data_IF_417250991194
#
_entry.id   IF_417250991194
#
_cell.length_a   1.000
_cell.length_b   1.000
_cell.length_c   1.000
_cell.angle_alpha   90.00
_cell.angle_beta   90.00
_cell.angle_gamma   90.00
#
_symmetry.space_group_name_H-M   'P 1'
#
loop_
_entity.id
_entity.type
_entity.pdbx_description
1 polymer ?
#
# COMPACT_ATOMS: atom_id res chain seq x y z
N UNK A 1 -26.96 11.05 -4.00
CA UNK A 1 -26.36 10.27 -5.15
C UNK A 1 -26.68 8.89 -4.80
N UNK A 2 -26.56 8.34 -6.47
CA UNK A 2 -27.10 6.60 -6.16
C UNK A 2 -25.17 6.20 -6.60
N UNK A 3 -24.71 5.46 -6.39
CA UNK A 3 -23.49 4.85 -6.85
C UNK A 3 -23.39 4.08 -7.81
N UNK A 4 -25.17 3.37 -8.16
CA UNK A 4 -25.16 2.59 -9.22
C UNK A 4 -25.31 3.91 -10.55
N UNK A 5 -25.63 5.12 -10.46
CA UNK A 5 -25.98 5.92 -11.48
C UNK A 5 -24.49 6.60 -12.00
N UNK A 6 -24.11 6.51 -10.94
CA UNK A 6 -22.53 7.50 -11.10
C UNK A 6 -21.61 6.38 -11.85
N UNK A 7 -21.56 4.91 -11.48
CA UNK A 7 -21.08 3.92 -11.95
C UNK A 7 -21.23 3.90 -13.63
N UNK A 8 -22.81 3.58 -14.11
CA UNK A 8 -23.32 3.38 -15.21
C UNK A 8 -23.13 4.91 -16.07
N UNK A 9 -22.34 6.10 -15.35
CA UNK A 9 -22.29 7.30 -16.09
C UNK A 9 -20.24 7.06 -16.62
N UNK A 10 -20.15 6.90 -15.54
CA UNK A 10 -18.19 6.29 -15.71
C UNK A 10 -18.24 5.11 -16.88
N UNK A 11 -19.18 4.00 -16.79
CA UNK A 11 -18.83 2.90 -17.30
C UNK A 11 -19.25 3.52 -19.12
N UNK A 12 -20.23 4.73 -19.11
CA UNK A 12 -20.33 5.13 -20.81
C UNK A 12 -19.05 5.96 -21.16
N UNK A 13 -18.38 6.95 -20.15
CA UNK A 13 -17.51 7.88 -20.58
C UNK A 13 -16.17 6.98 -20.60
N UNK A 14 -15.86 5.94 -20.36
CA UNK A 14 -14.45 4.93 -20.00
C UNK A 14 -14.76 3.78 -20.70
N UNK A 15 -15.35 3.57 -21.33
CA UNK A 15 -15.59 1.78 -21.87
C UNK A 15 -15.02 0.89 -21.56
N UNK A 16 -13.56 1.67 -21.82
CA UNK A 16 -12.12 0.61 -21.75
C UNK A 16 -11.70 0.69 -20.28
N UNK A 17 -11.89 0.70 -19.49
CA UNK A 17 -11.31 1.25 -18.03
C UNK A 17 -11.60 0.03 -16.89
N UNK A 18 -12.00 -0.83 -16.88
CA UNK A 18 -12.89 -1.94 -15.61
C UNK A 18 -12.36 -1.65 -14.84
N UNK A 19 -11.19 -1.78 -14.43
CA UNK A 19 -10.42 -2.03 -13.10
C UNK A 19 -10.84 -0.34 -12.35
N UNK A 20 -10.72 0.57 -13.15
CA UNK A 20 -10.97 1.89 -12.85
C UNK A 20 -12.15 2.07 -12.06
N UNK A 21 -13.16 1.39 -13.29
CA UNK A 21 -14.75 1.07 -12.57
C UNK A 21 -14.79 0.69 -11.69
N UNK A 22 -14.37 -0.59 -11.56
CA UNK A 22 -14.26 -1.65 -10.62
C UNK A 22 -13.94 -0.85 -9.38
N UNK A 23 -12.58 0.13 -8.78
CA UNK A 23 -12.34 0.34 -7.77
C UNK A 23 -13.63 1.48 -7.34
N UNK A 24 -13.58 1.92 -8.50
CA UNK A 24 -14.98 3.52 -8.11
C UNK A 24 -16.30 2.87 -7.39
N UNK A 25 -16.37 1.99 -8.10
CA UNK A 25 -18.05 1.17 -7.69
C UNK A 25 -17.90 0.62 -6.39
N UNK A 26 -16.64 0.04 -5.72
CA UNK A 26 -16.33 -0.39 -4.37
C UNK A 26 -16.47 0.59 -3.40
N UNK A 27 -15.68 1.62 -3.42
CA UNK A 27 -15.59 2.67 -2.68
C UNK A 27 -17.00 3.70 -2.68
N UNK A 28 -17.62 3.79 -3.74
CA UNK A 28 -19.09 4.54 -3.59
C UNK A 28 -20.27 3.30 -3.03
N UNK A 29 -20.21 2.59 -3.28
CA UNK A 29 -21.14 1.78 -2.27
C UNK A 29 -20.83 1.68 -0.56
N UNK A 30 -19.97 1.51 -0.26
CA UNK A 30 -20.10 2.32 1.10
C UNK A 30 -19.56 3.33 1.68
N UNK A 31 -19.45 4.78 1.22
CA UNK A 31 -19.73 5.86 0.95
C UNK A 31 -20.93 6.64 0.60
N UNK A 32 -21.93 5.68 0.30
CA UNK A 32 -23.48 6.79 -0.32
C UNK A 32 -24.06 7.10 0.75
N UNK A 33 -24.28 6.44 1.72
CA UNK A 33 -25.13 6.71 2.90
C UNK A 33 -24.66 8.09 3.72
N UNK A 34 -23.17 7.92 3.17
CA UNK A 34 -23.01 9.48 4.10
C UNK A 34 -22.66 10.60 3.57
N UNK A 35 -22.36 10.24 2.06
CA UNK A 35 -22.33 11.36 1.28
C UNK A 35 -23.74 11.97 0.97
N UNK A 36 -25.17 11.08 1.24
CA UNK A 36 -26.26 11.89 1.28
C UNK A 36 -26.74 12.33 2.37
N UNK A 37 -25.99 12.77 3.33
CA UNK A 37 -25.76 13.38 4.73
C UNK A 37 -25.89 14.90 4.33
N UNK A 38 -24.91 15.29 2.91
CA UNK A 38 -24.66 16.34 2.62
C UNK A 38 -24.61 16.78 1.67
N UNK A 39 -26.21 17.53 1.29
CA UNK A 39 -26.42 17.75 -0.03
C UNK A 39 -25.92 19.08 -0.48
N UNK A 40 -24.80 19.80 0.09
CA UNK A 40 -24.09 20.72 -0.46
C UNK A 40 -23.19 19.90 -1.44
N UNK A 41 -22.51 18.52 -1.06
CA UNK A 41 -21.70 17.72 -2.17
C UNK A 41 -22.24 17.74 -3.69
N UNK A 42 -23.87 17.20 -3.88
CA UNK A 42 -24.30 16.97 -4.65
C UNK A 42 -24.63 18.46 -5.77
N UNK A 43 -24.81 19.47 -5.14
CA UNK A 43 -24.68 21.00 -5.23
C UNK A 43 -23.58 21.68 -5.92
N UNK A 44 -22.29 21.27 -5.70
CA UNK A 44 -20.93 21.20 -6.04
C UNK A 44 -20.55 19.77 -6.68
N UNK A 45 -21.04 19.39 -7.73
CA UNK A 45 -20.57 18.25 -8.51
C UNK A 45 -19.58 17.23 -8.13
N UNK A 46 -19.67 17.39 -6.49
CA UNK A 46 -18.33 17.16 -5.52
C UNK A 46 -17.95 15.36 -6.07
N UNK A 47 -18.86 14.23 -6.66
CA UNK A 47 -18.23 13.06 -6.87
C UNK A 47 -18.04 12.94 -8.13
N UNK A 48 -18.55 13.55 -9.05
CA UNK A 48 -18.20 13.27 -10.43
C UNK A 48 -16.49 14.14 -10.88
N UNK A 49 -16.46 15.08 -9.91
CA UNK A 49 -15.22 15.67 -9.73
C UNK A 49 -14.09 14.59 -8.85
N UNK A 50 -14.46 14.00 -8.25
CA UNK A 50 -13.56 13.00 -7.25
C UNK A 50 -12.87 11.73 -8.05
N UNK A 51 -14.58 11.53 -8.94
CA UNK A 51 -14.40 10.14 -9.77
C UNK A 51 -13.31 10.28 -10.87
N UNK A 52 -13.13 11.69 -11.46
CA UNK A 52 -11.88 11.92 -12.37
C UNK A 52 -10.79 12.81 -12.24
N UNK A 53 -9.72 11.79 -12.69
CA UNK A 53 -8.73 12.66 -12.29
C UNK A 53 -7.98 14.16 -12.98
N UNK A 54 -7.54 14.83 -11.95
CA UNK A 54 -7.00 16.40 -12.38
C UNK A 54 -6.50 16.03 -13.79
N UNK A 55 -5.65 15.43 -14.17
CA UNK A 55 -4.79 14.99 -15.22
C UNK A 55 -4.04 13.87 -15.48
N UNK A 56 -3.97 13.20 -16.43
CA UNK A 56 -3.37 11.66 -16.98
C UNK A 56 -2.37 12.72 -18.07
N UNK A 57 -1.11 11.93 -17.72
CA UNK A 57 0.07 12.61 -18.77
C UNK A 57 0.68 11.26 -19.19
N UNK A 58 0.87 10.83 -20.53
CA UNK A 58 1.25 9.60 -20.97
C UNK A 58 2.10 10.08 -22.33
N UNK A 59 3.42 9.38 -22.15
CA UNK A 59 4.30 9.92 -22.73
C UNK A 59 5.19 8.27 -23.49
N UNK A 60 6.00 8.82 -24.57
CA UNK A 60 6.79 7.43 -25.02
C UNK A 60 8.06 7.84 -24.80
N UNK A 61 8.42 6.34 -24.23
CA UNK A 61 10.14 6.26 -23.80
C UNK A 61 11.03 5.74 -24.65
N UNK A 62 11.14 6.20 -25.23
CA UNK A 62 12.93 5.38 -26.16
C UNK A 62 13.85 5.04 -25.79
N UNK A 63 14.59 3.80 -25.60
CA UNK A 63 15.91 3.98 -24.83
C UNK A 63 16.51 2.23 -25.44
N UNK A 64 18.05 2.40 -25.13
CA UNK A 64 19.22 1.46 -26.05
C UNK A 64 19.34 0.27 -25.03
N UNK A 65 18.87 -0.90 -25.47
CA UNK A 65 19.36 -2.47 -24.85
C UNK A 65 20.88 -2.60 -24.86
N UNK A 66 21.15 -3.78 -24.17
CA UNK A 66 22.31 -3.84 -24.33
C UNK A 66 23.22 -4.65 -25.88
N UNK A 67 21.87 -4.77 -26.37
CA UNK A 67 22.50 -5.49 -27.56
C UNK A 67 22.13 -4.23 -28.90
N UNK A 68 22.56 -2.92 -28.43
CA UNK A 68 22.57 -1.37 -29.25
C UNK A 68 20.65 -1.44 -29.80
N UNK A 69 19.92 -2.36 -29.69
CA UNK A 69 18.74 -2.13 -30.36
C UNK A 69 17.67 -1.24 -29.57
N UNK A 70 16.97 -0.25 -30.34
CA UNK A 70 16.21 1.08 -29.80
C UNK A 70 14.57 -0.25 -29.31
N UNK A 71 14.34 0.38 -28.29
CA UNK A 71 13.24 -0.24 -27.48
C UNK A 71 12.10 1.49 -27.31
N UNK A 72 10.76 1.10 -27.25
CA UNK A 72 10.13 2.03 -27.07
C UNK A 72 8.53 0.97 -26.10
N UNK A 73 8.79 2.10 -25.33
CA UNK A 73 7.48 1.75 -23.88
C UNK A 73 6.83 2.57 -23.94
N UNK A 74 5.73 2.89 -23.38
CA UNK A 74 4.60 3.76 -22.84
C UNK A 74 4.49 4.06 -21.46
N UNK A 75 4.82 5.18 -21.57
CA UNK A 75 4.78 6.24 -19.45
C UNK A 75 3.81 6.58 -19.22
N UNK A 76 3.24 6.86 -18.30
CA UNK A 76 2.06 7.48 -17.14
C UNK A 76 2.53 8.05 -16.29
N UNK A 77 1.63 9.26 -15.99
CA UNK A 77 1.38 9.59 -14.68
C UNK A 77 -0.13 9.98 -14.55
N UNK A 78 -0.85 9.60 -13.44
CA UNK A 78 -1.86 10.27 -13.34
C UNK A 78 -1.83 11.28 -12.17
N UNK A 79 -2.43 12.16 -12.31
CA UNK A 79 -2.22 13.15 -10.70
C UNK A 79 -3.68 13.04 -10.40
N UNK A 80 -4.14 12.71 -9.16
CA UNK A 80 -5.60 12.25 -9.32
C UNK A 80 -6.57 13.08 -8.57
N UNK A 81 -5.69 13.44 -7.76
CA UNK A 81 -6.70 14.53 -6.80
C UNK A 81 -5.40 15.57 -5.42
N UNK A 82 -5.38 16.33 -5.69
CA UNK A 82 -4.34 17.00 -4.98
C UNK A 82 -4.89 18.52 -3.64
N UNK A 83 -6.53 17.98 -3.68
CA UNK A 83 -7.06 19.09 -2.37
C UNK A 83 -6.25 18.70 -1.35
N UNK A 84 -5.44 17.71 -0.69
CA UNK A 84 -5.12 17.55 0.32
C UNK A 84 -3.65 17.68 0.37
N UNK A 85 -2.82 17.77 -0.64
CA UNK A 85 -1.40 18.24 -0.58
C UNK A 85 -0.89 17.70 -2.30
N UNK A 86 0.12 17.67 -2.41
CA UNK A 86 1.05 17.59 -3.31
C UNK A 86 0.43 15.96 -4.15
N UNK A 87 0.24 15.83 -5.26
CA UNK A 87 -0.27 14.57 -5.54
C UNK A 87 1.34 13.23 -5.11
N UNK A 88 0.87 12.48 -4.44
CA UNK A 88 1.67 11.21 -4.10
C UNK A 88 1.11 10.10 -4.40
N UNK A 89 2.21 8.78 -5.05
CA UNK A 89 2.11 7.66 -4.95
C UNK A 89 3.34 7.01 -6.26
N UNK A 90 3.29 5.65 -5.82
CA UNK A 90 4.23 5.09 -6.60
C UNK A 90 4.51 5.28 -8.40
N UNK A 91 5.13 4.65 -8.77
CA UNK A 91 6.30 4.43 -10.08
C UNK A 91 5.79 2.98 -10.62
N UNK A 92 4.98 2.20 -11.18
CA UNK A 92 5.47 0.74 -11.52
C UNK A 92 5.80 0.76 -12.48
N UNK A 93 7.27 -0.17 -12.87
CA UNK A 93 7.11 -1.14 -13.82
C UNK A 93 6.71 -2.59 -14.26
N UNK A 94 6.19 -2.87 -14.66
CA UNK A 94 5.56 -3.75 -15.19
C UNK A 94 4.75 -4.01 -16.52
N UNK A 95 4.89 -5.23 -17.49
CA UNK A 95 4.27 -5.57 -18.32
C UNK A 95 3.15 -5.11 -18.25
N UNK A 96 2.19 -5.33 -17.69
CA UNK A 96 0.76 -5.27 -17.43
C UNK A 96 0.03 -3.78 -17.17
N UNK A 97 1.34 -2.58 -16.55
CA UNK A 97 0.92 -1.39 -16.31
C UNK A 97 -0.14 -0.49 -18.13
N UNK A 98 -1.57 -0.52 -17.87
CA UNK A 98 -2.13 0.58 -18.34
C UNK A 98 -2.70 1.58 -17.67
N UNK A 99 -3.50 2.50 -18.44
CA UNK A 99 -3.81 3.96 -17.77
C UNK A 99 -4.87 3.51 -17.14
N UNK A 100 -5.81 2.31 -17.17
CA UNK A 100 -6.61 2.34 -16.61
C UNK A 100 -6.60 1.29 -14.82
N UNK A 101 -5.32 0.88 -15.04
CA UNK A 101 -5.03 0.49 -14.06
C UNK A 101 -4.30 1.49 -13.55
N UNK A 102 -3.94 2.81 -13.85
CA UNK A 102 -2.95 3.51 -12.86
C UNK A 102 -3.54 4.45 -12.55
N UNK A 103 -4.88 4.74 -13.58
CA UNK A 103 -6.28 5.36 -12.93
C UNK A 103 -7.04 4.70 -11.20
N UNK A 104 -6.77 3.59 -11.22
CA UNK A 104 -7.23 2.86 -9.85
C UNK A 104 -6.48 2.97 -9.23
N UNK A 105 -5.53 2.82 -9.29
CA UNK A 105 -4.58 2.71 -8.31
C UNK A 105 -4.16 4.22 -7.51
N UNK A 106 -4.15 5.17 -8.52
CA UNK A 106 -4.15 6.47 -8.27
C UNK A 106 -5.17 7.22 -7.65
N UNK A 107 -6.46 6.94 -8.11
CA UNK A 107 -7.74 6.95 -7.00
C UNK A 107 -7.86 6.54 -5.69
N UNK A 108 -7.31 5.11 -4.90
CA UNK A 108 -7.04 4.38 -3.88
C UNK A 108 -6.35 5.07 -3.23
N UNK A 109 -5.12 5.04 -4.07
CA UNK A 109 -3.98 6.19 -3.46
C UNK A 109 -4.27 7.53 -2.61
N UNK A 110 -5.16 8.27 -3.09
CA UNK A 110 -6.02 9.54 -2.79
C UNK A 110 -7.06 9.24 -1.27
N UNK A 111 -7.52 8.33 -1.42
CA UNK A 111 -8.14 7.91 0.06
C UNK A 111 -6.98 7.57 1.13
N UNK A 112 -6.16 6.56 0.61
CA UNK A 112 -5.19 6.03 1.47
C UNK A 112 -4.12 7.17 1.92
N UNK A 113 -3.74 7.90 1.61
CA UNK A 113 -3.11 8.88 1.67
C UNK A 113 -3.30 10.08 2.48
N UNK A 114 -4.81 10.01 2.91
CA UNK A 114 -5.81 11.38 3.52
C UNK A 114 -5.64 10.43 4.66
N UNK A 115 -6.00 9.74 5.12
CA UNK A 115 -5.85 8.48 6.09
C UNK A 115 -4.53 8.84 7.65
N UNK A 116 -3.75 9.14 6.49
CA UNK A 116 -2.39 9.68 6.95
C UNK A 116 -2.48 10.49 7.83
N UNK A 117 -3.21 11.60 7.63
CA UNK A 117 -3.34 12.76 8.18
C UNK A 117 -2.39 14.00 7.45
N UNK A 118 -1.33 13.35 6.73
CA UNK A 118 -0.33 14.11 5.91
C UNK A 118 -0.98 14.77 5.17
N UNK A 119 -0.14 16.04 4.40
CA UNK A 119 -0.31 16.82 3.39
C UNK A 119 0.03 15.92 1.84
N UNK A 120 -0.73 15.05 1.88
CA UNK A 120 -0.14 14.41 0.22
C UNK A 120 -2.16 14.15 0.00
N UNK A 121 -1.76 14.63 -1.80
CA UNK A 121 -2.87 14.48 -2.43
C UNK A 121 -3.08 12.24 -3.13
N UNK A 122 -3.15 12.09 -3.97
CA UNK A 122 -3.27 11.05 -4.60
C UNK A 122 -2.83 10.92 -6.02
N UNK A 123 -1.51 10.01 -6.32
CA UNK A 123 -0.91 9.90 -7.90
C UNK A 123 -0.67 9.01 -8.34
N UNK A 124 -0.26 8.45 -9.44
CA UNK A 124 0.14 7.23 -9.58
C UNK A 124 0.81 6.68 -11.02
N UNK A 125 2.32 6.54 -11.03
CA UNK A 125 2.66 6.79 -11.94
C UNK A 125 2.68 5.24 -12.86
N UNK A 126 3.91 5.08 -14.06
CA UNK A 126 4.11 3.85 -14.36
C UNK A 126 4.74 3.48 -15.75
N UNK A 127 5.02 2.29 -16.30
CA UNK A 127 5.24 2.13 -17.58
C UNK A 127 5.43 0.36 -17.78
N UNK A 128 5.13 0.03 -18.99
CA UNK A 128 4.80 -1.44 -19.35
C UNK A 128 6.33 -1.93 -19.12
N UNK A 129 7.14 -1.24 -18.83
CA UNK A 129 8.72 -1.44 -19.22
C UNK A 129 8.84 -2.85 -18.08
N UNK A 130 9.40 -3.91 -17.94
CA UNK A 130 9.45 -4.92 -16.62
C UNK A 130 11.03 -5.30 -16.72
N UNK A 131 11.74 -4.56 -15.47
CA UNK A 131 13.19 -4.43 -15.06
C UNK A 131 13.48 -6.00 -15.13
N UNK A 132 12.61 -7.08 -14.97
CA UNK A 132 12.89 -8.40 -14.55
C UNK A 132 13.79 -8.78 -15.92
N UNK A 133 15.22 -9.60 -15.73
CA UNK A 133 15.89 -9.96 -16.84
C UNK A 133 16.91 -9.00 -17.58
N UNK A 134 16.64 -7.46 -16.92
CA UNK A 134 17.71 -6.50 -17.60
C UNK A 134 19.03 -6.42 -16.74
N UNK A 135 19.63 -5.37 -17.40
CA UNK A 135 21.01 -5.15 -16.64
C UNK A 135 20.37 -4.09 -16.18
N UNK A 136 21.72 -4.13 -14.92
CA UNK A 136 21.64 -2.32 -14.33
C UNK A 136 22.12 -1.30 -14.94
N UNK A 137 22.66 -1.44 -16.16
CA UNK A 137 22.80 -0.67 -17.38
C UNK A 137 21.48 -0.30 -18.47
N UNK A 138 21.07 -1.30 -18.35
CA UNK A 138 19.56 -1.31 -18.93
C UNK A 138 18.75 -0.21 -18.46
N UNK A 139 18.59 -0.87 -16.93
CA UNK A 139 17.21 -0.04 -16.01
C UNK A 139 17.63 0.86 -15.37
N UNK A 140 19.30 1.69 -16.21
CA UNK A 140 19.38 3.14 -15.48
C UNK A 140 19.07 3.89 -16.82
N UNK A 141 18.95 3.36 -17.93
CA UNK A 141 19.34 3.54 -19.37
C UNK A 141 17.23 4.42 -19.37
N UNK A 142 17.30 3.06 -18.99
CA UNK A 142 15.22 3.32 -19.22
C UNK A 142 14.84 4.61 -18.25
N UNK A 143 15.26 4.01 -16.71
CA UNK A 143 14.84 5.46 -15.69
C UNK A 143 15.31 6.46 -16.37
N UNK A 144 16.48 6.92 -16.74
CA UNK A 144 16.96 8.34 -17.18
C UNK A 144 15.84 9.21 -18.07
N UNK A 145 15.18 7.80 -19.20
CA UNK A 145 14.54 8.34 -20.24
C UNK A 145 13.23 8.57 -19.90
N UNK A 146 12.56 7.43 -19.51
CA UNK A 146 11.54 8.17 -17.98
C UNK A 146 11.49 9.19 -17.61
N UNK A 147 12.33 9.46 -16.86
CA UNK A 147 12.36 10.75 -16.34
C UNK A 147 12.28 12.11 -17.28
N UNK A 148 12.91 11.74 -18.34
CA UNK A 148 13.63 12.76 -19.51
C UNK A 148 12.13 13.31 -19.66
N UNK A 149 11.40 12.87 -19.80
CA UNK A 149 9.57 13.20 -20.10
C UNK A 149 9.25 13.36 -18.60
N UNK A 150 9.35 12.95 -17.49
CA UNK A 150 8.38 13.33 -16.50
C UNK A 150 8.49 14.23 -15.97
N UNK A 151 10.07 14.53 -16.07
CA UNK A 151 10.74 15.52 -14.74
C UNK A 151 10.10 16.92 -15.03
N UNK A 152 9.23 17.36 -16.11
CA UNK A 152 8.05 18.42 -16.17
C UNK A 152 7.50 18.95 -15.47
N UNK A 153 6.70 17.46 -14.85
CA UNK A 153 5.16 17.00 -14.35
C UNK A 153 5.28 17.06 -13.17
N UNK A 154 5.95 16.61 -12.44
CA UNK A 154 6.82 16.76 -11.09
C UNK A 154 7.52 17.64 -10.08
N UNK A 155 7.19 17.48 -8.96
CA UNK A 155 7.88 18.43 -8.23
C UNK A 155 7.87 18.33 -6.56
N UNK A 156 8.82 19.06 -5.91
CA UNK A 156 8.19 18.57 -4.28
C UNK A 156 7.19 19.00 -3.80
N UNK A 157 6.98 20.23 -4.51
CA UNK A 157 5.39 20.70 -3.89
C UNK A 157 4.00 20.55 -4.62
N UNK A 158 4.33 19.76 -6.07
CA UNK A 158 3.18 19.64 -7.08
C UNK A 158 2.57 18.04 -7.09
N UNK A 159 3.95 17.32 -7.17
CA UNK A 159 3.52 15.64 -7.64
C UNK A 159 4.93 14.80 -6.79
N UNK A 160 5.18 13.99 -6.07
CA UNK A 160 6.23 13.58 -5.43
C UNK A 160 5.62 12.26 -5.80
N UNK A 161 6.65 11.31 -6.47
CA UNK A 161 6.37 9.89 -6.83
C UNK A 161 6.98 9.19 -6.20
N UNK A 162 7.09 7.80 -6.27
CA UNK A 162 7.94 7.16 -5.09
C UNK A 162 7.95 5.52 -5.71
N UNK A 163 8.87 4.69 -5.22
CA UNK A 163 8.67 3.64 -5.44
C UNK A 163 7.28 2.63 -5.48
N UNK A 164 7.32 1.43 -6.47
CA UNK A 164 6.29 0.65 -6.59
C UNK A 164 6.66 -1.01 -7.02
N UNK A 165 5.84 -1.67 -7.76
CA UNK A 165 6.54 -3.32 -8.54
C UNK A 165 7.01 -2.83 -9.21
N UNK A 166 8.33 -3.02 -9.26
CA UNK A 166 9.41 -2.70 -10.40
C UNK A 166 10.34 -1.78 -10.43
N UNK A 167 9.73 -1.24 -9.05
CA UNK A 167 10.90 0.16 -8.94
C UNK A 167 11.20 0.10 -7.43
N UNK A 168 12.41 -0.17 -7.15
CA UNK A 168 12.99 -0.09 -5.81
C UNK A 168 13.65 1.32 -5.51
N UNK A 169 14.34 1.20 -4.70
CA UNK A 169 15.85 2.07 -4.05
C UNK A 169 16.64 2.15 -5.86
N UNK A 170 16.79 1.21 -6.20
CA UNK A 170 18.11 1.06 -7.43
C UNK A 170 17.14 2.54 -8.35
N UNK A 171 16.29 2.04 -9.38
CA UNK A 171 15.24 2.83 -9.77
C UNK A 171 15.26 3.83 -9.36
N UNK A 172 14.74 4.16 -8.25
CA UNK A 172 14.60 6.02 -7.51
C UNK A 172 15.77 6.64 -7.41
N UNK A 173 17.05 5.90 -7.33
CA UNK A 173 18.17 6.77 -7.63
C UNK A 173 18.68 6.96 -9.11
N UNK A 174 18.43 6.17 -9.61
CA UNK A 174 18.58 6.87 -11.04
C UNK A 174 17.51 7.85 -11.66
N UNK A 175 16.43 7.64 -11.05
CA UNK A 175 15.29 9.05 -11.22
C UNK A 175 16.17 9.83 -10.69
N UNK A 176 16.00 9.83 -9.77
CA UNK A 176 16.56 10.98 -8.87
C UNK A 176 17.60 11.81 -9.38
N UNK A 177 19.11 10.69 -9.68
CA UNK A 177 20.08 11.58 -10.46
C UNK A 177 19.82 12.22 -11.80
N UNK A 178 18.91 11.95 -12.70
CA UNK A 178 18.25 12.00 -13.96
C UNK A 178 17.83 13.73 -13.73
N UNK A 179 16.40 13.97 -12.41
CA UNK A 179 15.56 14.92 -11.92
C UNK A 179 16.75 15.89 -11.51
N UNK A 180 17.50 15.76 -10.74
CA UNK A 180 18.84 16.65 -10.23
C UNK A 180 19.43 17.14 -11.43
N UNK A 181 19.41 16.70 -12.17
CA UNK A 181 21.12 16.87 -13.59
C UNK A 181 19.63 17.63 -14.07
N UNK A 182 18.37 17.42 -14.65
CA UNK A 182 17.70 18.07 -15.80
C UNK A 182 17.15 19.48 -15.25
N UNK A 183 16.96 19.51 -14.04
CA UNK A 183 16.61 20.69 -12.87
C UNK A 183 17.63 21.45 -12.16
N UNK A 184 18.86 21.10 -12.07
CA UNK A 184 19.47 21.61 -11.34
C UNK A 184 19.24 21.98 -9.90
N UNK A 185 18.37 21.08 -9.58
CA UNK A 185 17.87 21.15 -7.77
C UNK A 185 17.97 20.11 -7.19
N UNK A 186 19.04 20.44 -6.23
CA UNK A 186 18.93 18.95 -5.17
C UNK A 186 17.57 18.96 -4.26
N UNK A 187 16.76 18.84 -4.45
CA UNK A 187 15.24 18.91 -3.51
C UNK A 187 14.60 17.62 -3.16
N UNK A 188 13.46 17.67 -2.60
CA UNK A 188 12.26 16.81 -1.78
C UNK A 188 12.03 16.00 -2.66
N UNK A 189 12.34 15.62 -4.26
CA UNK A 189 11.73 14.99 -5.02
C UNK A 189 11.55 13.62 -4.80
N UNK A 190 10.89 12.60 -5.32
CA UNK A 190 10.79 11.34 -4.94
C UNK A 190 11.09 10.46 -3.32
N UNK A 191 10.40 9.38 -3.04
CA UNK A 191 10.52 8.91 -1.85
C UNK A 191 10.97 7.67 -1.76
N UNK A 192 11.24 7.20 -1.00
CA UNK A 192 11.95 5.60 -1.05
C UNK A 192 13.70 6.06 -1.33
N UNK A 193 14.06 7.11 -1.18
CA UNK A 193 15.53 7.87 -1.58
C UNK A 193 16.75 6.44 -0.56
N UNK A 194 17.57 6.52 -0.99
CA UNK A 194 18.89 5.98 -0.30
C UNK A 194 19.28 6.95 0.81
N UNK A 195 19.84 6.73 2.19
CA UNK A 195 19.92 7.46 3.20
C UNK A 195 21.08 8.72 2.63
N UNK A 196 21.81 8.62 1.93
CA UNK A 196 22.98 9.11 1.58
C UNK A 196 22.39 10.69 0.90
N UNK A 197 21.26 10.17 0.13
CA UNK A 197 20.49 11.67 -0.61
C UNK A 197 19.40 12.10 -0.43
N UNK A 198 19.17 11.88 0.98
CA UNK A 198 18.05 12.41 1.69
C UNK A 198 16.85 11.53 1.77
N UNK A 199 16.83 10.00 2.13
CA UNK A 199 15.58 9.02 2.36
C UNK A 199 15.43 8.96 4.29
N UNK A 200 14.68 8.69 4.23
CA UNK A 200 13.97 8.37 5.80
C UNK A 200 14.46 7.05 6.38
N UNK A 201 14.86 6.89 7.25
CA UNK A 201 15.21 5.94 8.25
C UNK A 201 13.88 5.35 8.55
N UNK A 202 13.36 4.32 9.07
CA UNK A 202 12.17 3.23 8.94
C UNK A 202 11.52 2.80 7.89
N UNK A 203 11.97 3.63 6.58
CA UNK A 203 11.58 3.65 5.61
C UNK A 203 10.83 1.92 4.96
N UNK A 204 11.92 0.87 5.07
CA UNK A 204 11.82 -0.32 4.66
C UNK A 204 10.49 -1.15 5.36
N UNK A 205 11.09 -0.55 6.89
CA UNK A 205 10.49 -1.31 7.82
C UNK A 205 8.90 -0.73 8.02
N UNK A 206 8.80 0.67 7.52
CA UNK A 206 7.33 0.94 8.19
C UNK A 206 5.81 0.70 7.65
N UNK A 207 5.55 -0.50 6.58
CA UNK A 207 4.92 -0.88 6.16
C UNK A 207 4.35 -1.97 7.20
N UNK A 208 5.25 -3.22 7.41
CA UNK A 208 5.58 -4.44 8.44
C UNK A 208 4.74 -3.49 9.99
N UNK A 209 6.10 -2.40 10.53
CA UNK A 209 5.62 -1.98 11.53
C UNK A 209 3.80 -0.96 11.28
N UNK A 210 3.90 -0.42 10.68
CA UNK A 210 2.46 0.14 11.02
C UNK A 210 1.30 -0.76 11.28
N UNK A 211 1.55 -1.71 9.82
CA UNK A 211 0.27 -2.66 10.03
C UNK A 211 0.42 -3.60 11.78
N UNK A 212 1.42 -3.81 12.37
CA UNK A 212 1.12 -3.92 13.95
C UNK A 212 0.93 -2.95 14.51
N UNK A 213 1.04 -2.09 14.53
CA UNK A 213 0.77 -0.55 15.17
C UNK A 213 -0.75 -0.68 15.32
N UNK A 214 -1.52 -0.68 13.58
CA UNK A 214 -2.89 -1.16 13.70
C UNK A 214 -3.69 -2.11 14.13
N UNK A 215 -2.73 -3.29 14.26
CA UNK A 215 -3.49 -4.75 14.80
C UNK A 215 -3.69 -4.35 16.25
N UNK A 216 -2.54 -4.17 16.92
CA UNK A 216 -2.73 -3.28 18.35
C UNK A 216 -3.76 -2.73 18.83
N UNK A 217 -3.95 -1.61 18.09
CA UNK A 217 -4.80 -0.88 18.53
C UNK A 217 -6.44 -1.33 18.30
N UNK A 218 -6.04 -2.64 17.08
CA UNK A 218 -7.85 -3.04 16.60
C UNK A 218 -7.74 -3.84 18.07
N UNK A 219 -7.21 -4.89 18.39
CA UNK A 219 -7.12 -5.96 19.73
C UNK A 219 -7.65 -5.02 21.10
N UNK A 220 -7.28 -3.79 20.98
CA UNK A 220 -7.81 -2.95 22.16
C UNK A 220 -9.24 -2.65 22.52
N UNK A 221 -9.76 -2.45 21.29
CA UNK A 221 -11.22 -1.86 21.57
C UNK A 221 -11.65 -3.23 21.95
N UNK A 222 -11.05 -4.26 21.64
CA UNK A 222 -11.99 -5.59 22.76
C UNK A 222 -11.12 -6.46 23.97
N UNK A 223 -10.15 -5.08 24.42
CA UNK A 223 -9.24 -5.76 25.67
C UNK A 223 -8.67 -6.77 25.20
N UNK A 224 -8.27 -7.07 24.24
CA UNK A 224 -6.99 -8.38 23.82
C UNK A 224 -5.84 -7.12 23.99
N UNK A 225 -4.81 -8.59 24.82
CA UNK A 225 -3.03 -8.21 24.08
C UNK A 225 -2.36 -9.09 23.64
N UNK A 226 -2.15 -8.16 21.98
CA UNK A 226 -1.06 -8.77 21.24
C UNK A 226 0.09 -9.75 21.98
N UNK A 227 0.78 -9.27 23.26
CA UNK A 227 1.62 -10.55 23.64
C UNK A 227 1.10 -11.78 23.33
N UNK A 228 1.71 -13.24 23.73
CA UNK A 228 1.54 -13.85 23.65
C UNK A 228 0.53 -14.54 22.28
N UNK A 229 0.03 -14.22 21.66
CA UNK A 229 -0.65 -14.58 20.38
C UNK A 229 0.19 -14.81 19.24
N UNK A 230 -0.68 -16.15 18.83
CA UNK A 230 -0.16 -16.81 17.53
C UNK A 230 -0.29 -15.90 15.91
N UNK A 231 0.48 -15.65 14.97
CA UNK A 231 0.15 -15.02 14.17
C UNK A 231 0.39 -16.05 12.77
N UNK A 232 -0.53 -15.98 11.93
CA UNK A 232 -0.25 -16.72 10.43
C UNK A 232 -0.11 -15.19 9.94
N UNK A 233 1.28 -15.76 9.24
CA UNK A 233 2.47 -14.74 8.01
C UNK A 233 2.23 -15.02 6.95
N UNK A 234 1.94 -14.90 5.92
CA UNK A 234 2.75 -15.01 4.58
C UNK A 234 3.46 -14.30 3.87
N UNK A 235 3.97 -14.77 2.90
CA UNK A 235 5.18 -13.93 2.48
C UNK A 235 6.43 -14.08 3.11
N UNK A 236 7.48 -14.05 2.16
CA UNK A 236 9.12 -13.83 3.06
C UNK A 236 9.67 -12.65 2.65
N UNK A 237 8.85 -11.44 1.83
CA UNK A 237 9.12 -10.40 1.48
C UNK A 237 9.32 -9.42 2.70
N UNK A 238 9.84 -7.87 2.19
CA UNK A 238 10.09 -6.75 2.99
C UNK A 238 8.88 -6.88 4.19
N UNK A 239 7.77 -6.96 3.54
CA UNK A 239 6.61 -6.43 4.45
C UNK A 239 6.50 -7.46 5.28
N UNK A 240 6.77 -8.94 4.80
CA UNK A 240 6.51 -9.91 6.03
C UNK A 240 7.42 -9.81 6.99
N UNK A 241 8.88 -9.89 6.56
CA UNK A 241 9.97 -9.95 7.59
C UNK A 241 9.81 -8.94 8.49
N UNK A 242 9.06 -7.52 8.11
CA UNK A 242 9.17 -6.35 9.25
C UNK A 242 7.86 -6.41 10.01
N UNK A 243 7.01 -7.11 9.35
CA UNK A 243 5.66 -7.59 10.57
C UNK A 243 6.14 -8.50 11.28
N UNK A 244 6.64 -9.75 10.67
CA UNK A 244 7.33 -11.06 11.81
C UNK A 244 8.14 -10.14 13.23
N UNK A 245 9.09 -9.23 12.99
CA UNK A 245 10.09 -8.29 13.46
C UNK A 245 9.51 -7.67 14.42
N UNK A 246 7.91 -6.74 14.24
CA UNK A 246 7.42 -5.83 15.10
C UNK A 246 6.41 -7.09 15.77
N UNK A 247 5.94 -7.87 15.52
CA UNK A 247 5.38 -9.11 16.33
C UNK A 247 5.94 -9.35 17.41
N UNK A 248 7.35 -10.22 17.16
CA UNK A 248 8.44 -10.50 18.35
C UNK A 248 8.56 -9.36 18.99
N UNK A 249 8.61 -7.82 18.64
CA UNK A 249 9.32 -6.78 19.52
C UNK A 249 8.22 -6.99 20.79
N UNK A 250 6.63 -6.85 20.42
CA UNK A 250 5.64 -6.67 20.93
C UNK A 250 5.02 -8.09 21.69
N UNK A 251 5.91 -8.89 21.82
CA UNK A 251 5.70 -10.61 22.29
C UNK A 251 4.81 -11.30 21.77
N UNK A 252 4.44 -11.10 20.48
CA UNK A 252 3.63 -12.28 19.45
C UNK A 252 4.62 -12.86 19.05
N UNK A 253 3.79 -14.43 18.94
CA UNK A 253 4.62 -15.19 17.72
C UNK A 253 3.87 -15.31 16.72
N UNK A 254 5.01 -15.00 15.63
CA UNK A 254 4.91 -15.40 14.26
C UNK A 254 5.04 -17.05 14.15
N UNK A 255 4.01 -17.88 13.39
CA UNK A 255 4.13 -19.44 13.14
C UNK A 255 4.20 -19.47 11.90
N UNK A 256 4.39 -18.58 11.09
CA UNK A 256 4.51 -18.82 9.25
C UNK A 256 4.48 -18.00 8.15
N UNK A 257 6.05 -18.55 7.52
CA UNK A 257 6.01 -17.76 6.27
C UNK A 257 5.94 -18.15 5.36
N UNK A 258 5.76 -17.51 4.03
CA UNK A 258 5.54 -18.18 2.45
C UNK A 258 6.43 -17.47 1.47
N UNK A 259 6.55 -18.06 0.41
CA UNK A 259 7.18 -17.71 -0.74
C UNK A 259 5.97 -18.25 -1.83
N UNK A 260 6.12 -18.50 -2.97
CA UNK A 260 5.35 -18.50 -4.45
C UNK A 260 5.26 -20.30 -4.45
N UNK A 261 5.94 -20.89 -3.57
CA UNK A 261 6.82 -22.45 -3.75
C UNK A 261 5.36 -23.22 -2.65
N UNK A 262 5.43 -22.50 -1.35
CA UNK A 262 4.45 -22.79 -0.56
C UNK A 262 4.72 -22.35 0.86
N UNK A 263 4.15 -22.71 2.01
CA UNK A 263 5.00 -22.21 3.33
C UNK A 263 5.06 -23.46 4.62
N UNK A 264 6.29 -22.81 5.47
CA UNK A 264 6.12 -23.00 6.44
C UNK A 264 5.39 -23.06 7.50
N UNK A 265 5.38 -24.07 8.64
CA UNK A 265 4.48 -24.08 9.84
C UNK A 265 5.81 -24.52 10.82
N UNK A 266 5.85 -23.40 11.63
CA UNK A 266 6.54 -23.53 12.81
C UNK A 266 5.78 -23.56 14.16
N UNK A 267 5.49 -24.14 14.80
CA UNK A 267 4.65 -24.39 15.81
C UNK A 267 5.03 -23.69 17.50
N UNK A 268 6.71 -23.69 17.45
CA UNK A 268 7.73 -23.30 18.32
C UNK A 268 7.61 -21.49 18.45
N UNK A 269 7.30 -20.99 16.97
CA UNK A 269 7.29 -20.00 16.72
C UNK A 269 8.47 -19.49 16.12
N UNK A 270 8.72 -18.53 15.30
CA UNK A 270 9.56 -18.00 14.33
C UNK A 270 10.14 -16.67 15.77
N UNK A 271 11.41 -17.28 16.01
CA UNK A 271 12.08 -16.39 16.81
C UNK A 271 13.15 -15.20 16.29
N UNK A 272 13.79 -14.54 16.70
CA UNK A 272 14.42 -13.78 16.32
C UNK A 272 15.79 -14.23 15.42
N UNK A 273 16.48 -15.03 15.50
CA UNK A 273 17.36 -15.73 15.38
C UNK A 273 16.94 -16.52 13.90
N UNK A 274 15.70 -17.39 13.60
CA UNK A 274 15.05 -17.84 13.08
C UNK A 274 14.55 -17.14 11.41
N UNK A 275 14.42 -15.60 11.98
CA UNK A 275 13.68 -13.79 11.25
C UNK A 275 15.07 -13.83 10.77
N UNK A 276 16.49 -13.53 11.03
CA UNK A 276 17.53 -13.31 10.62
C UNK A 276 17.98 -14.33 9.78
N UNK A 277 17.88 -15.62 9.74
CA UNK A 277 18.19 -16.62 8.78
C UNK A 277 16.87 -16.38 7.35
N UNK A 278 15.94 -16.27 7.97
CA UNK A 278 14.71 -15.58 6.78
C UNK A 278 15.65 -14.44 6.10
N UNK A 279 15.80 -13.48 6.74
CA UNK A 279 16.30 -12.38 6.07
C UNK A 279 17.89 -12.59 5.52
N UNK A 280 18.93 -13.58 5.63
CA UNK A 280 19.52 -13.89 4.98
C UNK A 280 19.42 -14.55 3.92
N UNK A 281 18.37 -15.68 3.94
CA UNK A 281 17.82 -16.68 2.92
C UNK A 281 17.42 -15.96 2.02
N UNK A 282 16.38 -14.85 1.83
CA UNK A 282 15.91 -14.35 0.92
C UNK A 282 16.26 -13.07 0.78
N UNK A 283 16.62 -12.42 1.28
CA UNK A 283 17.48 -10.97 0.87
C UNK A 283 19.11 -11.10 0.30
N UNK A 284 19.55 -11.58 0.59
CA UNK A 284 21.46 -12.16 0.12
C UNK A 284 21.35 -13.56 -0.64
N UNK A 285 21.11 -14.40 -0.50
CA UNK A 285 20.84 -15.97 -0.95
C UNK A 285 19.72 -15.90 -2.11
N UNK A 286 19.40 -15.23 -1.93
CA UNK A 286 17.49 -15.54 -2.97
C UNK A 286 17.20 -17.25 -2.76
N UNK A 287 17.22 -17.42 -1.68
CA UNK A 287 16.98 -18.87 -1.71
C UNK A 287 15.27 -18.94 -1.28
N UNK A 288 15.04 -20.53 -1.21
CA UNK A 288 13.50 -20.45 -1.14
C UNK A 288 12.95 -21.17 0.42
N UNK A 289 11.56 -20.55 0.97
CA UNK A 289 11.27 -20.85 2.49
C UNK A 289 11.41 -22.32 2.60
N UNK A 290 11.06 -23.42 1.70
CA UNK A 290 11.67 -24.48 1.92
C UNK A 290 12.83 -25.05 2.77
N UNK A 291 14.22 -23.96 2.36
CA UNK A 291 15.23 -24.80 3.14
C UNK A 291 15.52 -23.93 4.70
N UNK A 292 14.54 -23.20 5.22
CA UNK A 292 14.52 -23.28 6.45
C UNK A 292 13.37 -24.53 7.36
N UNK A 293 12.40 -24.37 6.31
CA UNK A 293 11.94 -25.90 6.82
C UNK A 293 13.26 -27.17 7.30
N UNK A 294 13.80 -27.31 6.36
CA UNK A 294 15.33 -28.20 6.34
C UNK A 294 16.22 -28.00 7.63
N UNK A 295 15.97 -27.20 7.82
CA UNK A 295 16.93 -26.40 8.74
C UNK A 295 16.70 -26.77 10.01
N UNK A 296 15.18 -26.39 10.43
CA UNK A 296 14.89 -26.30 11.60
C UNK A 296 14.17 -27.61 11.95
N UNK A 297 13.49 -28.42 10.78
CA UNK A 297 12.96 -29.70 10.91
C UNK A 297 11.43 -29.63 10.94
N UNK A 298 11.19 -28.25 10.51
CA UNK A 298 9.48 -27.77 10.58
C UNK A 298 8.82 -28.31 9.64
N UNK A 299 7.24 -28.26 9.26
CA UNK A 299 6.28 -28.54 8.57
C UNK A 299 6.74 -27.34 7.10
N UNK A 300 6.92 -28.16 6.22
CA UNK A 300 6.78 -27.45 5.29
C UNK A 300 5.23 -27.76 3.97
N UNK A 301 4.68 -27.35 3.50
CA UNK A 301 3.53 -27.23 2.49
C UNK A 301 3.66 -26.37 1.38
N UNK A 302 3.76 -27.68 -0.23
CA UNK A 302 4.05 -27.34 -1.21
C UNK A 302 2.68 -26.71 -1.82
N UNK A 303 2.66 -25.44 -2.45
CA UNK A 303 2.29 -24.88 -3.80
C UNK A 303 0.83 -24.58 -2.83
N UNK A 304 0.84 -24.58 -1.39
CA UNK A 304 -0.11 -23.93 -0.47
C UNK A 304 -0.06 -23.07 0.35
N UNK A 305 -1.00 -22.25 0.89
CA UNK A 305 -1.31 -20.98 1.89
C UNK A 305 -1.22 -21.43 2.98
N UNK A 306 -1.12 -20.48 3.83
CA UNK A 306 -0.81 -20.95 5.65
C UNK A 306 -2.58 -20.62 6.40
N UNK A 307 -2.62 -20.21 5.43
CA UNK A 307 -4.69 -19.89 6.12
C UNK A 307 -5.36 -20.91 6.60
N UNK A 308 -5.40 -22.45 6.43
CA UNK A 308 -5.83 -23.34 6.80
C UNK A 308 -4.92 -24.00 8.58
N UNK A 309 -4.06 -23.27 8.45
CA UNK A 309 -3.52 -23.60 10.12
C UNK A 309 -4.04 -22.73 11.19
N UNK A 310 -3.48 -22.95 12.63
CA UNK A 310 -4.73 -22.49 13.22
C UNK A 310 -3.70 -22.01 14.18
N UNK A 311 -4.07 -20.10 14.54
CA UNK A 311 -3.24 -19.56 15.17
C UNK A 311 -4.46 -18.55 15.45
N UNK A 312 -4.41 -17.68 16.07
CA UNK A 312 -5.06 -16.27 16.98
C UNK A 312 -5.35 -15.33 15.60
N UNK A 313 -4.71 -14.37 15.08
CA UNK A 313 -4.26 -13.95 13.97
C UNK A 313 -3.91 -14.55 12.86
N UNK A 314 -4.31 -13.52 11.82
CA UNK A 314 -4.02 -14.00 10.56
C UNK A 314 -3.16 -12.60 9.55
N UNK A 315 -2.41 -12.47 9.54
CA UNK A 315 -1.93 -10.84 8.76
C UNK A 315 -1.16 -11.34 6.95
N UNK A 316 -2.15 -11.26 6.25
CA UNK A 316 -1.58 -11.40 5.01
C UNK A 316 -0.65 -10.47 4.44
N UNK A 317 0.85 -10.82 3.95
CA UNK A 317 1.56 -9.95 3.59
C UNK A 317 2.63 -10.28 2.53
N UNK A 318 2.06 -10.66 1.63
CA UNK A 318 2.35 -11.39 0.33
C UNK A 318 1.50 -10.77 -1.35
N UNK A 319 0.82 -11.07 -1.26
CA UNK A 319 -0.19 -10.80 -2.70
C UNK A 319 -1.40 -10.84 -2.92
N UNK A 320 -1.45 -10.34 -4.03
CA UNK A 320 -3.41 -9.78 -3.76
C UNK A 320 -4.13 -11.01 -3.92
N UNK A 321 -5.24 -11.15 -3.72
CA UNK A 321 -6.31 -12.44 -3.82
C UNK A 321 -5.49 -13.46 -2.58
N UNK A 322 -4.91 -13.65 -2.04
CA UNK A 322 -4.49 -14.75 -1.30
C UNK A 322 -5.71 -15.23 -0.33
N UNK A 323 -6.16 -14.85 -0.08
CA UNK A 323 -7.08 -15.35 1.33
C UNK A 323 -8.63 -15.55 0.31
N UNK A 324 -8.90 -16.29 -0.06
CA UNK A 324 -10.67 -16.44 -0.91
C UNK A 324 -11.05 -16.92 0.15
N UNK A 325 -12.57 -17.45 -0.27
CA UNK A 325 -13.73 -17.47 0.54
C UNK A 325 -13.25 -18.71 1.78
N UNK A 326 -13.06 -19.62 0.91
CA UNK A 326 -12.87 -20.89 1.94
C UNK A 326 -11.57 -20.95 2.88
N UNK A 327 -10.70 -20.22 2.34
CA UNK A 327 -9.64 -19.60 3.32
C UNK A 327 -10.38 -18.51 4.30
N UNK A 328 -10.65 -17.94 3.82
CA UNK A 328 -11.73 -16.98 5.15
C UNK A 328 -12.41 -18.34 6.39
N UNK A 329 -13.39 -18.98 5.43
CA UNK A 329 -14.57 -19.60 6.29
C UNK A 329 -13.24 -21.11 7.29
N UNK A 330 -11.99 -21.41 6.73
CA UNK A 330 -11.07 -22.04 7.49
C UNK A 330 -10.45 -21.00 8.75
N UNK A 331 -10.34 -20.15 8.56
CA UNK A 331 -9.54 -18.84 9.32
C UNK A 331 -10.77 -18.69 10.79
N UNK A 332 -11.80 -18.57 10.12
CA UNK A 332 -13.01 -18.29 11.13
C UNK A 332 -13.48 -19.66 12.10
N UNK A 333 -13.54 -20.74 11.44
CA UNK A 333 -13.16 -21.76 12.00
C UNK A 333 -12.50 -22.46 13.11
N UNK A 334 -10.90 -21.97 12.32
CA UNK A 334 -9.98 -22.38 13.63
C UNK A 334 -9.92 -21.57 14.30
N UNK A 335 -11.01 -20.72 14.90
CA UNK A 335 -10.70 -19.25 15.91
C UNK A 335 -10.03 -18.03 15.98
N UNK A 336 -9.93 -17.59 14.27
CA UNK A 336 -9.20 -16.36 14.39
C UNK A 336 -9.76 -15.16 14.87
N UNK A 337 -9.26 -14.07 15.32
CA UNK A 337 -9.93 -13.09 16.11
C UNK A 337 -9.57 -11.65 15.15
N UNK A 338 -8.69 -11.97 14.78
CA UNK A 338 -8.32 -10.60 14.04
C UNK A 338 -7.53 -10.87 12.87
N UNK A 339 -7.94 -10.07 11.71
CA UNK A 339 -6.81 -10.29 9.98
C UNK A 339 -6.92 -8.72 9.83
N UNK A 340 -5.50 -8.43 9.67
CA UNK A 340 -5.20 -7.07 9.21
C UNK A 340 -3.79 -7.58 7.90
N UNK A 341 -4.44 -6.62 6.86
CA UNK A 341 -3.41 -6.61 5.45
C UNK A 341 -2.66 -5.73 5.62
N UNK A 342 -0.89 -6.33 5.81
CA UNK A 342 0.04 -6.09 4.90
C UNK A 342 0.44 -6.15 3.71
N UNK A 343 -0.11 -6.60 2.67
CA UNK A 343 -0.27 -6.71 1.69
C UNK A 343 -1.19 -5.31 0.96
N UNK A 344 -0.91 -5.52 -0.22
CA UNK A 344 -2.79 -4.68 -1.05
C UNK A 344 -3.78 -5.46 -1.73
N UNK A 345 -4.88 -5.48 -0.87
CA UNK A 345 -5.95 -6.00 -1.69
C UNK A 345 -5.58 -7.61 -1.47
N UNK A 346 -5.09 -8.48 -0.06
CA UNK A 346 -4.86 -9.76 -0.35
C UNK A 346 -6.41 -10.85 -0.34
N UNK A 347 -7.57 -10.02 0.51
CA UNK A 347 -8.60 -10.69 0.59
C UNK A 347 -9.64 -10.18 -0.55
N UNK A 348 -10.36 -11.89 -0.69
CA UNK A 348 -11.38 -11.38 -1.76
C UNK A 348 -12.46 -11.07 -1.53
N UNK A 349 -13.35 -10.01 -2.09
CA UNK A 349 -14.81 -9.20 -1.42
C UNK A 349 -15.76 -10.53 -0.78
N UNK A 350 -15.65 -11.56 -1.26
CA UNK A 350 -16.64 -13.12 -0.62
C UNK A 350 -15.79 -13.12 0.62
N UNK A 351 -14.39 -13.15 0.45
CA UNK A 351 -13.59 -13.55 2.07
C UNK A 351 -14.09 -12.55 3.01
N UNK A 352 -14.21 -11.04 2.39
CA UNK A 352 -14.23 -9.75 3.65
C UNK A 352 -15.67 -9.92 4.34
N UNK A 353 -16.68 -10.56 3.20
CA UNK A 353 -17.88 -10.97 3.90
C UNK A 353 -17.85 -11.62 4.84
N UNK A 354 -17.26 -13.23 4.51
CA UNK A 354 -17.21 -14.07 5.77
C UNK A 354 -16.42 -13.42 6.61
N UNK A 355 -15.60 -12.77 7.17
CA UNK A 355 -15.20 -12.32 8.04
C UNK A 355 -15.99 -11.14 8.94
N UNK A 356 -16.69 -10.22 7.93
CA UNK A 356 -17.76 -9.28 8.51
C UNK A 356 -19.03 -9.67 9.36
N UNK A 357 -19.55 -11.15 8.06
CA UNK A 357 -20.69 -12.28 8.98
C UNK A 357 -20.37 -12.83 10.36
N UNK A 358 -19.25 -12.94 10.41
CA UNK A 358 -18.71 -13.38 11.82
C UNK A 358 -17.82 -12.47 12.88
N UNK A 359 -17.65 -11.10 12.19
CA UNK A 359 -17.47 -9.90 13.31
C UNK A 359 -16.27 -10.38 14.25
N UNK A 360 -15.63 -10.51 13.06
CA UNK A 360 -14.30 -11.12 13.97
C UNK A 360 -13.54 -9.50 13.77
N UNK A 361 -12.35 -8.73 14.18
CA UNK A 361 -11.31 -8.05 13.69
C UNK A 361 -11.40 -8.25 12.35
N UNK A 362 -11.38 -7.61 11.26
CA UNK A 362 -10.97 -7.14 9.61
C UNK A 362 -10.62 -5.85 9.24
N UNK A 363 -9.20 -5.24 9.08
CA UNK A 363 -8.79 -4.49 8.37
C UNK A 363 -8.41 -4.18 6.59
N UNK A 364 -9.11 -3.42 6.19
CA UNK A 364 -8.19 -3.63 4.67
C UNK A 364 -6.92 -3.15 4.66
N UNK A 365 -6.01 -3.22 3.67
CA UNK A 365 -4.90 -3.06 3.66
C UNK A 365 -4.72 -1.57 3.54
N UNK A 366 -5.21 -1.08 3.10
CA UNK A 366 -5.57 1.04 2.63
C UNK A 366 -5.31 1.66 4.32
N UNK A 367 -6.01 1.07 4.74
CA UNK A 367 -5.41 1.51 6.53
C UNK A 367 -4.15 0.71 7.61
N UNK A 368 -4.38 -0.63 7.24
CA UNK A 368 -3.70 -1.12 8.29
C UNK A 368 -2.05 -0.85 7.51
N UNK A 369 -1.78 -0.72 6.15
CA UNK A 369 -0.63 -0.76 5.78
C UNK A 369 0.18 -0.02 5.20
N UNK A 370 -0.62 1.56 5.64
CA UNK A 370 -0.44 2.57 4.97
C UNK A 370 0.97 3.38 5.82
N UNK A 371 1.31 2.91 6.73
CA UNK A 371 2.99 2.88 7.33
C UNK A 371 3.73 3.30 6.28
N UNK A 372 4.09 2.29 5.29
CA UNK A 372 4.99 3.03 4.17
C UNK A 372 4.71 4.27 3.33
N UNK A 373 3.67 3.99 3.06
CA UNK A 373 2.96 6.00 2.86
C UNK A 373 3.61 6.92 3.46
N UNK A 374 2.74 6.47 5.07
CA UNK A 374 3.59 7.53 6.21
C UNK A 374 4.77 7.93 6.26
N UNK A 375 5.23 7.23 6.22
CA UNK A 375 7.09 7.44 5.82
C UNK A 375 8.05 7.55 4.92
N UNK A 376 6.52 7.84 3.73
CA UNK A 376 7.24 8.28 2.79
C UNK A 376 6.72 10.17 2.73
N UNK A 377 5.76 10.19 3.86
CA UNK A 377 5.25 11.57 3.82
C UNK A 377 6.17 12.58 5.09
N UNK A 378 6.75 11.25 5.37
CA UNK A 378 7.38 11.75 6.81
C UNK A 378 9.14 12.12 6.13
N UNK A 379 9.60 11.30 5.17
CA UNK A 379 10.49 11.42 3.80
C UNK A 379 10.72 13.08 3.75
N UNK A 380 9.19 13.39 2.56
CA UNK A 380 9.00 15.21 2.37
C UNK A 380 9.41 15.99 3.61
N UNK A 381 8.70 15.06 4.65
CA UNK A 381 9.13 16.80 5.73
C UNK A 381 10.86 17.09 6.08
N UNK A 382 10.72 15.72 6.36
CA UNK A 382 12.68 15.71 6.41
C UNK A 382 13.16 16.32 5.62
N UNK A 383 13.07 15.81 4.23
CA UNK A 383 13.78 17.17 2.99
C UNK A 383 12.96 18.44 2.91
N UNK A 384 12.07 18.78 3.56
CA UNK A 384 11.39 19.88 3.29
C UNK A 384 12.57 21.24 4.27
N UNK A 385 12.64 20.38 6.01
CA UNK A 385 13.18 21.12 6.55
C UNK A 385 14.47 20.80 6.48
N UNK A 386 15.01 20.00 5.76
CA UNK A 386 16.63 19.55 5.21
C UNK A 386 17.41 18.91 6.40
N UNK A 387 16.45 18.52 7.59
CA UNK A 387 16.88 17.48 8.38
C UNK A 387 17.12 16.04 8.64
N UNK A 388 17.85 15.34 9.14
CA UNK A 388 17.45 14.24 9.35
C UNK A 388 17.39 13.82 10.89
N UNK A 389 15.65 12.93 10.81
CA UNK A 389 15.53 12.65 12.07
C UNK A 389 16.07 10.85 12.16
N UNK A 390 16.28 10.63 13.31
CA UNK A 390 16.74 9.87 14.71
C UNK A 390 16.12 8.51 14.09
N UNK A 391 16.27 7.14 14.16
CA UNK A 391 15.11 6.37 14.22
C UNK A 391 13.72 5.90 14.87
N UNK A 392 14.36 6.55 15.88
CA UNK A 392 13.36 6.39 17.37
C UNK A 392 12.14 7.61 16.80
N UNK A 393 12.56 8.71 16.36
CA UNK A 393 11.53 9.63 16.03
C UNK A 393 11.07 9.55 14.81
N UNK A 394 11.38 8.93 13.80
CA UNK A 394 10.52 8.08 12.74
C UNK A 394 9.41 6.94 13.19
N UNK A 395 9.94 5.95 14.15
CA UNK A 395 9.50 5.46 14.60
C UNK A 395 7.98 5.85 15.31
N UNK A 396 8.19 6.40 16.43
CA UNK A 396 7.73 7.39 17.53
C UNK A 396 6.37 8.09 16.51
N UNK A 397 6.75 8.84 15.34
CA UNK A 397 5.96 9.17 14.43
C UNK A 397 4.67 8.28 13.69
N UNK A 398 5.09 7.68 13.17
CA UNK A 398 4.96 6.38 12.10
C UNK A 398 3.65 5.84 13.42
N UNK A 399 4.28 5.09 14.45
CA UNK A 399 3.15 4.79 15.34
C UNK A 399 1.89 6.17 15.72
N UNK A 400 2.18 7.16 15.50
CA UNK A 400 0.58 8.44 16.15
C UNK A 400 0.02 8.45 15.23
N UNK A 401 0.62 8.35 13.78
CA UNK A 401 0.17 8.54 12.55
C UNK A 401 -0.83 7.16 12.54
N UNK A 402 -0.63 6.08 12.85
CA UNK A 402 -1.68 4.74 12.31
C UNK A 402 -2.02 4.32 13.94
N UNK A 403 -1.90 5.29 14.85
CA UNK A 403 -3.32 5.65 16.15
C UNK A 403 -4.43 6.17 15.66
N UNK A 404 -3.75 7.52 14.42
CA UNK A 404 -5.03 8.86 14.38
C UNK A 404 -5.67 7.98 13.31
N UNK A 405 -4.87 7.39 11.83
CA UNK A 405 -5.60 6.13 11.30
C UNK A 405 -6.72 5.34 11.98
N UNK A 406 -6.09 4.75 12.75
CA UNK A 406 -6.99 3.74 13.91
C UNK A 406 -8.70 4.45 14.07
N UNK A 407 -8.19 5.58 14.72
CA UNK A 407 -9.87 6.33 15.61
C UNK A 407 -10.16 6.64 14.78
N UNK A 408 -9.80 6.88 13.29
CA UNK A 408 -10.76 7.12 12.53
C UNK A 408 -11.41 6.64 12.20
N UNK A 409 -11.06 5.80 11.35
CA UNK A 409 -11.44 4.34 11.13
C UNK A 409 -12.79 3.62 12.06
N UNK A 410 -12.20 3.72 13.64
CA UNK A 410 -13.50 2.90 14.62
C UNK A 410 -14.81 4.61 14.75
N UNK A 411 -14.16 5.99 14.53
CA UNK A 411 -15.23 6.79 14.59
C UNK A 411 -16.03 6.47 13.33
N UNK A 412 -15.98 6.15 12.04
CA UNK A 412 -16.60 5.91 11.37
C UNK A 412 -17.41 4.91 10.83
N UNK A 413 -16.73 3.50 11.18
CA UNK A 413 -17.16 2.25 10.89
C UNK A 413 -17.45 1.50 12.08
N UNK A 414 -17.78 2.27 13.20
CA UNK A 414 -18.92 1.34 14.68
C UNK A 414 -20.53 1.71 14.29
N UNK A 415 -20.45 0.12 14.32
CA UNK A 415 -21.90 0.45 13.92
C UNK A 415 -23.09 0.22 15.24
N UNK A 416 -24.17 0.31 15.40
CA UNK A 416 -25.48 0.06 16.49
C UNK A 416 -25.33 -1.01 17.17
N UNK A 417 -24.53 -1.99 16.91
CA UNK A 417 -24.42 -3.69 17.64
C UNK A 417 -22.97 -3.38 18.05
N UNK A 418 -22.37 -1.88 17.96
CA UNK A 418 -20.71 -1.96 18.50
C UNK A 418 -19.78 -2.45 17.54
N UNK A 419 -20.01 -3.22 16.80
CA UNK A 419 -19.04 -4.25 15.74
C UNK A 419 -18.45 -2.59 14.41
N UNK A 420 -17.13 -2.87 14.77
CA UNK A 420 -16.30 -2.12 13.94
C UNK A 420 -15.95 -2.61 12.54
N UNK A 421 -17.08 -1.78 11.62
CA UNK A 421 -17.01 -1.90 10.03
C UNK A 421 -15.46 -1.38 9.64
N UNK A 422 -14.22 -2.14 10.31
CA UNK A 422 -13.07 -1.26 9.18
C UNK A 422 -13.15 -0.78 7.32
N UNK A 423 -13.75 -1.77 7.16
CA UNK A 423 -13.72 -1.26 5.44
C UNK A 423 -14.43 0.44 5.38
N UNK A 424 -15.56 0.30 5.60
CA UNK A 424 -16.29 0.82 5.62
C UNK A 424 -15.77 2.56 6.42
N UNK A 425 -15.32 2.30 7.66
CA UNK A 425 -14.34 3.33 8.46
C UNK A 425 -13.20 4.04 7.50
N UNK A 426 -12.79 3.27 7.19
CA UNK A 426 -11.50 3.86 6.34
C UNK A 426 -12.39 4.22 5.35
N UNK A 427 -12.80 3.98 4.34
CA UNK A 427 -13.68 4.75 3.13
C UNK A 427 -14.06 5.79 3.31
N UNK A 428 -14.85 6.02 4.57
CA UNK A 428 -15.37 7.28 4.95
C UNK A 428 -14.70 8.00 5.42
N UNK A 429 -14.05 7.70 6.43
CA UNK A 429 -12.86 8.66 6.82
C UNK A 429 -11.71 9.51 6.24
N UNK A 430 -11.14 8.51 4.74
CA UNK A 430 -10.81 9.01 3.84
C UNK A 430 -11.20 9.82 2.84
N UNK A 431 -12.65 9.41 2.28
CA UNK A 431 -13.77 10.32 1.45
C UNK A 431 -13.83 11.83 2.49
N UNK A 432 -14.04 12.04 3.22
CA UNK A 432 -14.43 13.19 4.01
C UNK A 432 -13.54 13.99 4.11
N UNK A 433 -12.07 13.52 4.64
CA UNK A 433 -11.09 14.56 4.50
C UNK A 433 -10.74 15.00 2.89
N UNK A 434 -11.21 14.57 1.83
CA UNK A 434 -10.89 14.75 0.77
C UNK A 434 -12.50 15.70 -0.13
N UNK A 435 -13.63 15.62 0.41
CA UNK A 435 -14.54 16.17 0.28
C UNK A 435 -14.65 17.67 0.74
N UNK A 436 -14.21 17.45 2.41
CA UNK A 436 -14.26 18.56 2.99
C UNK A 436 -13.15 20.02 2.51
N UNK A 437 -11.76 19.01 1.95
CA UNK A 437 -10.67 20.22 1.38
C UNK A 437 -11.36 20.51 -0.20
N UNK A 438 -11.78 19.91 -0.97
CA UNK A 438 -12.22 20.28 -2.23
C UNK A 438 -13.28 21.55 -1.95
N UNK A 439 -14.67 21.28 -1.31
CA UNK A 439 -15.69 22.26 -1.02
C UNK A 439 -14.75 23.34 -0.21
N UNK A 440 -14.13 23.49 0.62
CA UNK A 440 -13.31 24.63 1.18
C UNK A 440 -12.60 25.91 0.23
N UNK A 441 -11.84 24.71 -0.84
CA UNK A 441 -11.30 25.12 -1.65
C UNK A 441 -11.91 25.97 -3.07
N UNK A 442 -13.38 25.08 -3.26
CA UNK A 442 -14.44 25.62 -4.10
C UNK A 442 -14.32 24.69 -5.82
N UNK A 443 -14.32 25.85 -6.63
CA UNK A 443 -14.25 24.92 -7.81
C UNK A 443 -12.81 25.50 -8.95
N UNK A 444 -11.89 24.56 -8.75
CA UNK A 444 -10.72 25.33 -9.58
C UNK A 444 -10.01 24.00 -10.30
#
# INVERSE_FOLDING_TARGET
MKATDVVENLKRRFPNEPEYIQAVSQVLATIEDEYNKHPEFDRANLIERLCVPDRIIQFRVNWVDDKGKVQTNMGYRVQHNNAIGPYKGGIRFHSSVNQSILKFLAFEQTFKNSLTTLPMGGGKGGSDFSPRGKSNTEVMRFCQAFMLELYRHIGPDEDVPAGDIGVGGREVGYMFGMYKKLTHQFCGILTGKGQEFGGSRIRPEATGYGNIYFLENMLKTRNIELAGKTVLVSGSGNVAQYTMEKLLELGAKPVTCSDSDGYIYDPDGIDREKLDYIMELKNIERGRIREYAEKYGVKYVEGAKPWFEKADIATPCATQNEINEEAAQALVANGVIAVTEGANMPTTPEAIKVFQDAKILYCPGKASNAGGVAVSGLEMTQNSERLRWSREEVDAKLREIMNDIHANCVKYGTQADGYINYVKGANIAGFLKVARAMMAQGIV
#
